data_IF_005001744747
#
_entry.id   IF_005001744747
#
_cell.length_a   1.000
_cell.length_b   1.000
_cell.length_c   1.000
_cell.angle_alpha   90.00
_cell.angle_beta   90.00
_cell.angle_gamma   90.00
#
_symmetry.space_group_name_H-M   'P 1'
#
loop_
_entity.id
_entity.type
_entity.pdbx_description
1 polymer ?
#
# COMPACT_ATOMS: atom_id res chain seq x y z
N UNK A 1 -4.82 -22.30 21.59
CA UNK A 1 -3.61 -20.90 21.58
C UNK A 1 -2.65 -20.94 20.26
N UNK A 2 -2.90 -21.73 19.09
CA UNK A 2 -2.79 -21.41 18.05
C UNK A 2 -3.39 -20.27 17.16
N UNK A 3 -4.45 -20.16 17.38
CA UNK A 3 -5.48 -19.56 16.44
C UNK A 3 -5.39 -17.72 17.30
N UNK A 4 -4.71 -17.39 18.29
CA UNK A 4 -5.00 -16.51 18.69
C UNK A 4 -3.32 -15.39 18.85
N UNK A 5 -2.34 -16.46 18.34
CA UNK A 5 -0.95 -16.05 17.60
C UNK A 5 -1.12 -15.44 16.15
N UNK A 6 -1.87 -16.26 15.68
CA UNK A 6 -1.96 -16.23 13.94
C UNK A 6 -2.26 -14.55 13.51
N UNK A 7 -3.76 -14.75 14.25
CA UNK A 7 -4.15 -13.14 14.85
C UNK A 7 -3.13 -12.01 14.96
N UNK A 8 -3.07 -12.58 15.64
CA UNK A 8 -1.86 -10.94 16.38
C UNK A 8 -0.76 -10.75 15.60
N UNK A 9 0.23 -11.57 14.65
CA UNK A 9 0.90 -11.42 13.37
C UNK A 9 0.08 -11.35 12.48
N UNK A 10 -1.11 -10.79 12.02
CA UNK A 10 -1.92 -10.38 10.88
C UNK A 10 -1.78 -9.00 11.31
N UNK A 11 -2.21 -8.72 12.69
CA UNK A 11 -2.19 -6.94 13.04
C UNK A 11 -1.49 -6.72 13.00
N UNK A 12 0.21 -6.97 13.19
CA UNK A 12 1.34 -6.70 13.62
C UNK A 12 2.04 -6.32 11.80
N UNK A 13 1.57 -7.21 11.07
CA UNK A 13 1.71 -7.04 9.55
C UNK A 13 1.22 -6.17 8.79
N UNK A 14 -0.33 -5.82 9.22
CA UNK A 14 -0.99 -4.61 8.74
C UNK A 14 -0.29 -2.91 9.60
N UNK A 15 -0.13 -3.39 10.53
CA UNK A 15 0.53 -2.24 11.13
C UNK A 15 1.93 -1.74 10.83
N UNK A 16 2.81 -2.56 10.70
CA UNK A 16 3.90 -2.72 10.50
C UNK A 16 3.87 -1.86 8.37
N UNK A 17 3.01 -2.50 7.51
CA UNK A 17 2.59 -2.24 6.11
C UNK A 17 2.12 -0.88 6.08
N UNK A 18 1.30 -0.45 6.75
CA UNK A 18 0.38 0.94 7.28
C UNK A 18 1.73 1.73 7.45
N UNK A 19 2.55 1.59 8.50
CA UNK A 19 3.60 2.29 9.33
C UNK A 19 4.60 2.66 7.77
N UNK A 20 4.97 1.72 7.19
CA UNK A 20 5.89 2.18 5.73
C UNK A 20 5.36 2.81 4.67
N UNK A 21 3.99 2.67 4.50
CA UNK A 21 3.21 3.35 3.90
C UNK A 21 2.86 4.78 4.26
N UNK A 22 2.88 4.89 5.60
CA UNK A 22 2.64 6.44 6.51
C UNK A 22 3.99 7.38 6.15
N UNK A 23 5.07 6.35 6.79
CA UNK A 23 6.50 7.31 6.47
C UNK A 23 6.62 7.53 4.97
N UNK A 24 6.47 6.88 4.23
CA UNK A 24 6.37 7.32 2.88
C UNK A 24 5.76 8.31 2.06
N UNK A 25 4.70 8.60 2.74
CA UNK A 25 3.46 9.96 2.04
C UNK A 25 4.45 10.94 3.30
N UNK A 26 4.63 11.00 4.64
CA UNK A 26 5.25 11.37 5.71
C UNK A 26 6.46 12.34 4.61
N UNK A 27 7.35 11.60 4.02
CA UNK A 27 8.53 11.99 3.12
C UNK A 27 7.70 12.89 1.64
N UNK A 28 7.09 12.36 1.06
CA UNK A 28 6.68 12.85 0.40
C UNK A 28 6.17 14.53 0.33
N UNK A 29 5.43 14.32 1.58
CA UNK A 29 4.82 15.92 2.04
C UNK A 29 6.00 17.00 2.86
N UNK A 30 6.93 16.26 3.67
CA UNK A 30 7.56 17.23 3.69
C UNK A 30 9.31 17.10 3.06
N UNK A 31 9.01 16.99 1.67
CA UNK A 31 9.94 17.00 0.46
C UNK A 31 10.00 18.34 0.44
N UNK A 32 11.02 18.48 0.32
CA UNK A 32 11.38 20.21 -0.74
C UNK A 32 11.31 20.06 -2.31
N UNK A 33 10.03 19.71 -2.75
CA UNK A 33 9.69 19.59 -4.23
C UNK A 33 9.49 21.58 -4.39
N UNK A 34 10.27 21.65 -5.70
CA UNK A 34 10.01 22.90 -6.36
C UNK A 34 8.58 23.35 -7.06
N UNK A 35 8.02 22.23 -7.71
CA UNK A 35 6.60 22.06 -7.53
C UNK A 35 5.53 21.51 -6.56
N UNK A 36 4.39 22.86 -6.33
CA UNK A 36 4.00 22.38 -5.21
C UNK A 36 2.50 21.04 -6.36
N UNK A 37 2.50 21.59 -7.41
CA UNK A 37 1.15 20.64 -8.33
C UNK A 37 1.70 19.39 -8.29
N UNK A 38 3.18 19.48 -8.50
CA UNK A 38 3.77 18.27 -9.05
C UNK A 38 3.52 17.35 -7.62
N UNK A 39 4.15 17.83 -6.14
CA UNK A 39 4.18 17.32 -5.35
C UNK A 39 2.71 16.77 -4.62
N UNK A 40 1.23 17.54 -5.13
CA UNK A 40 0.01 16.90 -5.03
C UNK A 40 -0.26 15.99 -6.11
N UNK A 41 0.43 15.96 -7.15
CA UNK A 41 -0.32 14.85 -7.93
C UNK A 41 0.56 13.59 -7.84
N UNK A 42 2.16 13.36 -7.08
CA UNK A 42 2.67 12.49 -6.75
C UNK A 42 1.89 11.70 -5.37
N UNK A 43 1.73 12.89 -4.43
CA UNK A 43 0.59 12.25 -3.15
C UNK A 43 -0.27 11.40 -3.99
N UNK A 44 -0.97 12.40 -4.80
CA UNK A 44 -2.60 11.71 -4.77
C UNK A 44 -1.95 10.19 -5.90
N UNK A 45 -1.30 10.54 -6.76
CA UNK A 45 -0.86 8.92 -6.93
C UNK A 45 -0.04 7.54 -6.25
N UNK A 46 -0.30 8.05 -5.19
CA UNK A 46 0.62 7.13 -3.76
C UNK A 46 -0.69 6.81 -3.01
N UNK A 47 -1.41 7.76 -2.95
CA UNK A 47 -2.78 7.08 -2.55
C UNK A 47 -3.41 6.32 -3.29
N UNK A 48 -3.73 6.75 -4.57
CA UNK A 48 -4.37 5.73 -5.69
C UNK A 48 -3.95 4.50 -5.43
N UNK A 49 -2.54 4.43 -5.65
CA UNK A 49 -2.19 3.10 -5.57
C UNK A 49 -2.37 1.80 -4.18
N UNK A 50 -1.76 2.54 -3.02
CA UNK A 50 -2.35 2.29 -1.84
C UNK A 50 -3.64 1.74 -2.13
N UNK A 51 -4.65 2.71 -1.72
CA UNK A 51 -6.31 2.47 -1.72
C UNK A 51 -6.88 1.21 -2.82
N UNK A 52 -6.06 1.39 -4.25
CA UNK A 52 -6.29 0.22 -4.90
C UNK A 52 -5.69 -1.43 -4.72
N UNK A 53 -4.64 -1.50 -4.11
CA UNK A 53 -4.22 -2.81 -3.73
C UNK A 53 -4.57 -3.26 -2.35
N UNK A 54 -4.99 -1.81 -1.41
CA UNK A 54 -6.03 -2.50 -0.59
C UNK A 54 -7.49 -3.02 -0.74
N UNK A 55 -8.11 -2.22 -1.73
CA UNK A 55 -9.28 -3.05 -2.06
C UNK A 55 -9.13 -4.10 -2.85
N UNK A 56 -7.83 -4.45 -3.49
CA UNK A 56 -7.97 -5.61 -4.63
C UNK A 56 -7.56 -6.48 -3.33
N UNK A 57 -6.76 -6.36 -1.91
CA UNK A 57 -6.86 -7.63 -1.22
C UNK A 57 -8.32 -8.13 -0.88
N UNK A 58 -9.19 -7.24 -0.60
CA UNK A 58 -10.68 -7.23 -0.39
C UNK A 58 -11.34 -7.67 -1.36
N UNK A 59 -11.27 -7.59 -2.55
CA UNK A 59 -11.89 -7.72 -3.78
C UNK A 59 -12.78 -9.36 -3.87
N UNK A 60 -14.07 -9.51 -3.81
CA UNK A 60 -14.71 -10.67 -3.98
C UNK A 60 -15.09 -11.12 -5.78
N UNK A 61 -14.96 -10.15 -6.32
CA UNK A 61 -15.44 -10.22 -7.74
C UNK A 61 -14.21 -10.48 -8.87
N UNK A 62 -14.18 -11.11 -10.00
CA UNK A 62 -13.06 -11.03 -10.77
C UNK A 62 -13.18 -9.76 -11.75
N UNK A 63 -14.23 -9.37 -12.19
CA UNK A 63 -14.19 -7.89 -12.40
C UNK A 63 -13.30 -7.00 -11.80
N UNK A 64 -13.90 -6.67 -10.29
CA UNK A 64 -13.07 -6.17 -9.44
C UNK A 64 -11.63 -6.10 -9.10
N UNK A 65 -11.28 -7.53 -9.69
CA UNK A 65 -9.73 -7.63 -8.93
C UNK A 65 -8.71 -7.28 -10.51
N UNK A 66 -9.73 -7.93 -11.47
CA UNK A 66 -9.02 -7.22 -12.82
C UNK A 66 -8.95 -5.84 -13.56
N UNK A 67 -10.29 -5.01 -12.85
CA UNK A 67 -9.43 -3.23 -12.93
C UNK A 67 -9.09 -3.05 -11.92
N UNK A 68 -9.15 -3.53 -10.48
CA UNK A 68 -7.98 -2.72 -9.15
C UNK A 68 -6.59 -3.11 -9.65
N UNK A 69 -6.35 -4.43 -10.31
CA UNK A 69 -4.76 -4.80 -10.89
C UNK A 69 -4.35 -3.57 -12.06
N UNK A 70 -5.37 -3.35 -13.08
CA UNK A 70 -4.87 -2.98 -13.82
C UNK A 70 -5.10 -1.27 -13.36
N UNK A 71 -5.49 -0.84 -12.66
CA UNK A 71 -5.31 0.51 -12.13
C UNK A 71 -3.95 0.55 -11.35
N UNK A 72 -4.10 -0.70 -10.29
CA UNK A 72 -2.55 -0.62 -9.67
C UNK A 72 -1.01 -0.67 -10.56
N UNK A 73 -1.54 -1.38 -11.95
CA UNK A 73 -0.31 -1.44 -12.29
C UNK A 73 0.04 -0.21 -13.30
N UNK A 74 -1.54 0.08 -13.64
CA UNK A 74 -0.72 1.98 -14.57
C UNK A 74 -0.46 3.09 -13.47
N UNK A 75 -1.29 3.54 -12.82
CA UNK A 75 -0.70 4.22 -11.80
C UNK A 75 0.38 4.03 -10.67
N UNK A 76 0.17 2.48 -10.47
CA UNK A 76 2.10 2.43 -9.65
C UNK A 76 3.21 2.54 -10.53
N UNK A 77 3.23 2.03 -12.34
CA UNK A 77 4.21 2.12 -12.64
C UNK A 77 4.29 3.47 -13.25
N UNK A 78 3.42 4.48 -13.44
CA UNK A 78 4.03 6.45 -13.51
C UNK A 78 4.45 6.44 -12.28
N UNK A 79 3.63 6.28 -10.86
CA UNK A 79 4.05 6.58 -9.72
C UNK A 79 5.84 6.08 -9.68
N UNK A 80 6.22 4.73 -10.00
CA UNK A 80 7.80 4.58 -9.60
C UNK A 80 8.29 5.37 -10.51
N UNK A 81 8.11 5.77 -12.04
CA UNK A 81 8.71 6.36 -12.84
C UNK A 81 8.84 8.16 -11.46
N UNK A 82 7.92 8.70 -10.83
CA UNK A 82 8.25 9.58 -10.62
C UNK A 82 8.91 9.38 -9.53
N UNK A 83 9.02 8.89 -8.20
CA UNK A 83 9.87 8.69 -7.41
C UNK A 83 11.30 8.34 -7.55
N UNK A 84 11.90 7.93 -8.80
CA UNK A 84 12.81 7.77 -9.49
C UNK A 84 12.91 8.82 -9.96
N UNK A 85 12.63 9.62 -10.79
CA UNK A 85 13.11 10.81 -11.48
C UNK A 85 12.38 12.12 -10.79
N UNK A 86 11.95 12.38 -9.62
CA UNK A 86 11.94 13.41 -8.80
C UNK A 86 12.66 13.78 -7.57
N UNK A 87 13.68 12.80 -7.34
CA UNK A 87 14.56 12.34 -6.36
C UNK A 87 15.86 13.12 -7.23
N UNK A 88 16.42 13.53 -6.61
CA UNK A 88 18.06 14.49 -6.94
C UNK A 88 18.90 12.74 -6.96
N UNK A 89 18.61 11.93 -5.86
CA UNK A 89 19.39 10.64 -5.77
C UNK A 89 18.40 9.56 -6.60
N UNK A 90 18.71 8.97 -7.60
CA UNK A 90 18.43 7.87 -7.98
C UNK A 90 17.80 6.56 -6.78
N UNK A 91 18.62 6.58 -6.21
CA UNK A 91 18.91 4.98 -5.79
C UNK A 91 18.13 5.77 -4.27
N UNK A 92 17.83 6.53 -3.67
CA UNK A 92 17.09 7.03 -2.86
C UNK A 92 15.90 6.50 -3.28
N UNK A 93 15.24 7.16 -4.69
CA UNK A 93 13.93 6.78 -5.10
C UNK A 93 13.76 6.04 -4.93
N UNK A 94 14.25 4.26 -5.80
CA UNK A 94 14.52 3.57 -5.93
C UNK A 94 14.03 2.85 -4.67
N UNK A 95 15.00 2.51 -3.38
CA UNK A 95 14.60 2.65 -2.11
C UNK A 95 13.40 2.72 -1.96
N UNK A 96 13.30 3.84 -1.86
CA UNK A 96 11.52 4.55 -1.30
C UNK A 96 10.43 4.02 -2.16
N UNK A 97 10.98 4.06 -2.94
CA UNK A 97 9.47 2.54 -4.29
C UNK A 97 9.30 1.61 -3.62
N UNK A 98 10.53 0.58 -3.10
CA UNK A 98 10.84 -0.92 -2.87
C UNK A 98 10.16 -0.36 -1.56
N UNK A 99 10.43 0.47 -0.58
CA UNK A 99 9.89 1.03 0.54
C UNK A 99 8.49 0.82 0.69
N UNK A 100 7.98 1.57 0.14
CA UNK A 100 6.36 1.65 -0.24
C UNK A 100 6.11 0.56 -0.86
N UNK A 101 5.97 -0.44 -1.67
CA UNK A 101 5.83 -1.63 -2.11
C UNK A 101 5.81 -2.76 -1.27
N UNK A 102 7.29 -2.88 -0.46
CA UNK A 102 7.12 -3.79 0.70
C UNK A 102 5.90 -3.18 1.54
N UNK A 103 5.82 -2.02 2.11
CA UNK A 103 4.68 -1.65 3.05
C UNK A 103 3.38 -2.09 2.61
N UNK A 104 3.10 -1.86 1.41
CA UNK A 104 1.47 -2.39 0.87
C UNK A 104 1.71 -4.07 0.36
N UNK A 105 2.81 -4.82 0.01
CA UNK A 105 2.88 -6.28 0.03
C UNK A 105 2.52 -6.31 1.65
N UNK A 106 3.22 -5.96 2.53
CA UNK A 106 2.96 -5.97 4.38
C UNK A 106 1.22 -6.11 4.47
N UNK A 107 0.82 -5.44 4.01
CA UNK A 107 -0.67 -4.84 4.67
C UNK A 107 -1.49 -5.85 3.54
N UNK A 108 -1.41 -5.81 2.35
CA UNK A 108 -2.46 -6.26 1.71
C UNK A 108 -2.09 -8.13 1.79
N UNK A 109 -1.06 -8.34 2.11
CA UNK A 109 -0.56 -9.75 3.26
C UNK A 109 -1.74 -9.61 3.85
N UNK A 110 -1.79 -9.12 5.01
CA UNK A 110 -2.24 -9.37 6.67
C UNK A 110 -4.08 -9.30 6.30
N UNK A 111 -4.39 -7.90 5.12
CA UNK A 111 -5.22 -7.85 5.06
C UNK A 111 -6.12 -8.75 4.33
N UNK A 112 -5.36 -9.81 3.32
CA UNK A 112 -5.62 -11.08 2.66
C UNK A 112 -5.62 -12.25 3.69
N UNK A 113 -5.39 -12.11 4.70
CA UNK A 113 -5.02 -13.48 5.63
C UNK A 113 -6.09 -12.65 7.04
N UNK A 114 -6.59 -11.81 6.56
CA UNK A 114 -7.98 -11.33 8.37
C UNK A 114 -8.98 -12.10 8.25
N UNK A 115 -9.65 -12.88 6.75
CA UNK A 115 -10.81 -13.22 7.01
C UNK A 115 -10.97 -14.61 7.32
N UNK A 116 -11.22 -15.22 8.71
CA UNK A 116 -12.28 -16.26 8.81
C UNK A 116 -12.78 -16.36 10.40
N UNK A 117 -12.24 -15.31 11.79
CA UNK A 117 -12.51 -15.02 13.25
C UNK A 117 -13.67 -14.69 13.36
N UNK A 118 -14.21 -13.87 12.86
CA UNK A 118 -15.67 -13.15 13.08
C UNK A 118 -16.65 -13.79 12.52
N UNK A 119 -17.02 -15.07 11.94
CA UNK A 119 -18.26 -15.62 10.97
C UNK A 119 -18.39 -16.68 12.07
N UNK A 120 -17.58 -17.48 13.08
CA UNK A 120 -18.13 -18.19 14.02
C UNK A 120 -18.65 -17.97 15.22
N UNK A 121 -18.42 -16.54 15.54
CA UNK A 121 -18.98 -16.46 17.06
C UNK A 121 -20.53 -15.78 16.95
N UNK A 122 -21.11 -15.78 15.63
CA UNK A 122 -22.60 -15.07 15.87
C UNK A 122 -23.26 -16.15 15.04
N UNK A 123 -23.36 -17.56 15.15
CA UNK A 123 -23.95 -19.12 14.60
C UNK A 123 -24.67 -19.36 16.29
N UNK A 124 -24.62 -19.27 17.24
CA UNK A 124 -25.01 -20.18 18.55
C UNK A 124 -26.26 -18.87 18.76
#
# INVERSE_FOLDING_TARGET
MSLIRGTYLYYQGLLFGTGFIGVYFWIIITAPMADRMMQFIFFLSALVVAASVYALARAKTRSNRTSLTVISGLVGGAHAYMTITLWPDWFFGMFLFIWFFLGMLLAAAALHWLPETDFETTAE
#
